data_IF_868237359209
#
_entry.id   IF_868237359209
#
_cell.length_a   1.000
_cell.length_b   1.000
_cell.length_c   1.000
_cell.angle_alpha   90.00
_cell.angle_beta   90.00
_cell.angle_gamma   90.00
#
_symmetry.space_group_name_H-M   'P 1'
#
loop_
_entity.id
_entity.type
_entity.pdbx_description
1 polymer ?
#
# COMPACT_ATOMS: atom_id res chain seq x y z
N UNK A 1 -21.88 5.99 26.85
CA UNK A 1 -20.63 5.65 25.49
C UNK A 1 -21.52 6.23 24.05
N UNK A 2 -21.22 6.63 23.15
CA UNK A 2 -21.75 6.16 22.06
C UNK A 2 -22.16 5.17 21.55
N UNK A 3 -23.51 4.88 20.76
CA UNK A 3 -23.27 3.67 19.99
C UNK A 3 -22.69 4.06 18.73
N UNK A 4 -21.54 2.77 18.62
CA UNK A 4 -20.45 2.50 17.30
C UNK A 4 -21.48 2.80 16.04
N UNK A 5 -22.32 3.18 15.00
CA UNK A 5 -23.10 2.83 14.07
C UNK A 5 -22.76 2.35 12.22
N UNK A 6 -21.41 3.18 12.23
CA UNK A 6 -21.02 3.46 10.82
C UNK A 6 -19.36 3.06 10.68
N UNK A 7 -19.33 2.23 9.31
CA UNK A 7 -18.32 2.26 8.85
C UNK A 7 -17.76 2.87 7.73
N UNK A 8 -16.37 3.22 7.72
CA UNK A 8 -15.93 3.46 6.41
C UNK A 8 -15.06 3.10 5.54
N UNK A 9 -15.46 2.89 4.39
CA UNK A 9 -14.73 2.58 3.14
C UNK A 9 -13.39 3.15 2.64
N UNK A 10 -12.12 3.12 2.81
CA UNK A 10 -11.42 3.96 2.01
C UNK A 10 -11.39 3.31 0.37
N UNK A 11 -11.22 3.73 -0.53
CA UNK A 11 -11.01 3.09 -1.69
C UNK A 11 -9.75 3.69 -2.55
N UNK A 12 -8.77 3.68 -2.54
CA UNK A 12 -7.67 4.09 -3.19
C UNK A 12 -7.56 3.48 -5.10
N UNK A 13 -8.19 4.10 -4.95
CA UNK A 13 -7.98 3.73 -7.04
C UNK A 13 -6.94 4.09 -7.40
N UNK A 14 -6.55 3.80 -8.86
CA UNK A 14 -5.65 3.96 -9.85
C UNK A 14 -5.39 5.54 -9.95
N UNK A 15 -6.47 6.33 -10.65
CA UNK A 15 -7.12 7.38 -10.80
C UNK A 15 -7.45 8.58 -9.62
N UNK A 16 -8.14 8.06 -8.43
CA UNK A 16 -8.99 8.93 -7.28
C UNK A 16 -8.72 8.14 -5.91
N UNK A 17 -9.11 8.85 -4.74
CA UNK A 17 -9.37 8.60 -3.86
C UNK A 17 -10.77 8.12 -3.53
N UNK A 18 -11.49 7.72 -2.79
CA UNK A 18 -12.82 7.25 -2.47
C UNK A 18 -12.80 7.32 -1.06
N UNK A 19 -14.40 7.59 -0.51
CA UNK A 19 -14.11 7.83 0.93
C UNK A 19 -16.23 7.14 0.94
N UNK A 20 -16.35 6.34 1.79
CA UNK A 20 -17.77 5.70 1.39
C UNK A 20 -18.14 5.24 3.06
N UNK A 21 -18.97 5.92 3.59
CA UNK A 21 -19.74 5.41 4.92
C UNK A 21 -20.98 4.72 4.97
N UNK A 22 -20.78 3.53 5.49
CA UNK A 22 -21.83 2.93 5.55
C UNK A 22 -22.61 2.52 6.75
N UNK A 23 -23.97 1.90 7.38
CA UNK A 23 -24.60 1.76 8.42
C UNK A 23 -24.73 0.62 8.63
N UNK A 24 -24.94 0.30 9.56
CA UNK A 24 -25.18 -1.28 9.73
C UNK A 24 -25.73 -2.61 9.00
N UNK A 25 -27.13 -1.75 8.42
CA UNK A 25 -27.39 -2.58 7.53
C UNK A 25 -26.75 -2.35 5.66
N UNK A 26 -25.36 -1.97 5.66
CA UNK A 26 -24.75 -1.94 4.86
C UNK A 26 -25.44 -1.14 3.24
N UNK A 27 -25.87 0.10 3.96
CA UNK A 27 -26.65 1.13 2.85
C UNK A 27 -25.85 2.05 2.91
N UNK A 28 -25.21 2.55 1.74
CA UNK A 28 -24.41 4.02 1.40
C UNK A 28 -25.03 5.41 2.25
N UNK A 29 -24.58 6.03 3.20
CA UNK A 29 -24.91 6.63 4.15
C UNK A 29 -24.53 8.39 3.02
N UNK A 30 -22.92 8.31 2.97
CA UNK A 30 -21.92 9.48 2.40
C UNK A 30 -21.47 8.86 1.32
N UNK A 31 -20.57 9.36 0.11
CA UNK A 31 -19.94 9.29 -0.81
C UNK A 31 -18.91 10.66 -0.82
N UNK A 32 -17.67 10.36 -0.83
CA UNK A 32 -16.40 11.80 -1.38
C UNK A 32 -15.44 11.28 -2.33
N UNK A 33 -15.29 11.27 -3.53
CA UNK A 33 -14.30 11.28 -4.23
C UNK A 33 -13.47 12.56 -4.75
N UNK A 34 -12.10 12.21 -5.19
CA UNK A 34 -11.35 13.57 -5.53
C UNK A 34 -10.49 12.46 -6.57
N UNK A 35 -9.93 13.43 -7.94
CA UNK A 35 -9.24 12.52 -8.41
C UNK A 35 -7.78 13.26 -8.12
N UNK A 36 -6.49 12.42 -8.53
CA UNK A 36 -5.37 13.13 -8.10
C UNK A 36 -4.34 13.13 -9.65
N UNK A 37 -3.34 13.23 -9.36
CA UNK A 37 -2.23 13.70 -10.36
C UNK A 37 -1.65 12.15 -11.26
N UNK A 38 -1.96 11.89 -12.34
CA UNK A 38 -0.47 11.32 -12.87
C UNK A 38 0.49 11.67 -13.74
N UNK A 39 1.74 10.81 -13.41
CA UNK A 39 2.29 11.62 -13.70
C UNK A 39 3.34 10.59 -14.64
N UNK A 40 3.78 11.07 -15.68
CA UNK A 40 4.45 9.95 -17.07
C UNK A 40 5.89 10.34 -17.44
N UNK A 41 6.79 10.38 -16.47
CA UNK A 41 7.83 11.05 -17.10
C UNK A 41 8.33 10.40 -18.22
N UNK A 42 8.18 9.35 -18.58
CA UNK A 42 9.07 9.13 -20.00
C UNK A 42 8.06 8.18 -20.31
N UNK A 43 8.05 7.41 -21.92
CA UNK A 43 7.09 6.87 -22.37
C UNK A 43 7.52 5.12 -21.58
N UNK A 44 5.91 4.28 -21.43
CA UNK A 44 5.63 3.22 -20.58
C UNK A 44 5.88 3.57 -18.91
N UNK A 45 6.46 4.61 -18.86
CA UNK A 45 6.57 5.17 -17.32
C UNK A 45 5.36 5.63 -16.32
N UNK A 46 5.20 5.05 -15.36
CA UNK A 46 3.63 5.62 -14.44
C UNK A 46 4.25 5.82 -12.92
N UNK A 47 3.64 7.40 -12.72
CA UNK A 47 3.91 7.63 -11.34
C UNK A 47 3.08 8.39 -10.86
N UNK A 48 2.94 8.58 -9.41
CA UNK A 48 1.95 9.14 -8.04
C UNK A 48 3.20 9.53 -7.30
N UNK A 49 2.59 11.23 -6.95
CA UNK A 49 2.84 11.66 -5.61
C UNK A 49 2.22 10.98 -4.40
N UNK A 50 2.92 10.01 -3.56
CA UNK A 50 2.74 9.25 -2.38
C UNK A 50 2.06 10.22 -1.38
N UNK A 51 2.09 11.50 -1.47
CA UNK A 51 2.04 12.77 -0.70
C UNK A 51 0.35 12.80 -1.37
N UNK A 52 0.59 13.30 -2.35
CA UNK A 52 -0.96 13.21 -2.76
C UNK A 52 -2.06 12.38 -2.64
N UNK A 53 -1.49 11.08 -2.62
CA UNK A 53 -2.03 10.10 -2.64
C UNK A 53 -2.90 9.63 -1.10
N UNK A 54 -1.78 10.33 -0.23
CA UNK A 54 -2.15 10.58 1.69
C UNK A 54 -3.10 11.44 1.64
N UNK A 55 -3.11 13.24 0.76
CA UNK A 55 -4.18 13.86 1.32
C UNK A 55 -5.21 13.81 0.17
N UNK A 56 -5.10 13.46 -0.66
CA UNK A 56 -6.46 13.37 -1.57
C UNK A 56 -7.59 12.54 -0.78
N UNK A 57 -7.21 10.86 -0.05
CA UNK A 57 -7.57 10.03 0.90
C UNK A 57 -7.77 10.87 2.09
N UNK A 58 -7.12 11.15 2.82
CA UNK A 58 -7.48 12.21 4.02
C UNK A 58 -8.58 12.97 3.61
N UNK A 59 -8.21 14.13 2.60
CA UNK A 59 -9.18 14.90 2.07
C UNK A 59 -11.18 14.24 2.53
N UNK A 60 -10.85 13.09 1.27
CA UNK A 60 -12.52 12.41 1.00
C UNK A 60 -12.89 12.00 2.40
N UNK A 61 -12.23 11.49 3.08
CA UNK A 61 -12.79 10.92 4.41
C UNK A 61 -13.05 11.86 5.01
N UNK A 62 -12.67 12.95 5.40
CA UNK A 62 -13.07 13.77 6.24
C UNK A 62 -14.11 14.77 5.58
N UNK A 63 -14.43 14.93 4.36
CA UNK A 63 -15.55 15.28 3.49
C UNK A 63 -16.85 14.61 3.30
N UNK A 64 -16.67 12.88 3.74
CA UNK A 64 -17.62 12.38 3.45
C UNK A 64 -17.99 12.12 5.12
N UNK A 65 -17.70 12.24 6.11
CA UNK A 65 -17.77 12.02 7.39
C UNK A 65 -18.63 13.45 7.52
N UNK A 66 -18.40 14.80 6.69
CA UNK A 66 -18.45 16.14 7.31
C UNK A 66 -20.24 16.19 6.42
N UNK A 67 -20.20 15.58 5.38
CA UNK A 67 -21.70 15.32 4.76
C UNK A 67 -22.50 14.64 5.52
N UNK A 68 -22.52 13.38 5.93
CA UNK A 68 -23.35 12.70 6.54
C UNK A 68 -23.24 13.60 8.03
N UNK A 69 -23.06 14.32 8.58
CA UNK A 69 -23.46 15.02 9.82
C UNK A 69 -23.03 13.58 11.09
N UNK A 70 -21.98 12.37 10.22
CA UNK A 70 -21.56 11.84 11.30
C UNK A 70 -20.37 12.41 12.39
N UNK A 71 -20.07 11.65 13.38
CA UNK A 71 -19.04 12.00 14.39
C UNK A 71 -18.04 10.74 14.31
N UNK A 72 -16.89 11.32 14.22
CA UNK A 72 -16.12 9.95 14.98
C UNK A 72 -16.38 9.21 15.67
N UNK A 73 -16.67 9.58 16.72
CA UNK A 73 -16.91 8.84 17.68
C UNK A 73 -17.92 7.75 17.49
N UNK A 74 -19.18 7.67 16.11
CA UNK A 74 -19.93 6.84 16.12
C UNK A 74 -19.69 6.06 14.93
N UNK A 75 -17.91 5.71 14.22
CA UNK A 75 -17.66 5.34 13.41
C UNK A 75 -16.81 4.04 13.90
N UNK A 76 -17.21 2.78 13.52
CA UNK A 76 -16.73 1.20 14.48
C UNK A 76 -15.22 1.08 13.60
N UNK A 77 -15.43 1.42 12.30
CA UNK A 77 -13.72 1.01 12.06
C UNK A 77 -13.40 1.66 10.38
N UNK A 78 -12.50 1.84 9.97
CA UNK A 78 -12.01 2.16 8.67
C UNK A 78 -11.60 0.85 8.17
N UNK A 79 -11.75 0.77 6.83
CA UNK A 79 -11.35 -0.44 6.23
C UNK A 79 -10.71 0.14 5.08
N UNK A 80 -9.84 -0.74 4.24
CA UNK A 80 -8.63 0.41 2.98
C UNK A 80 -8.58 -1.20 1.87
N UNK A 81 -9.18 -0.60 1.09
CA UNK A 81 -8.87 -1.40 -0.16
C UNK A 81 -7.81 -0.59 -1.18
N UNK A 82 -7.19 -0.73 -2.18
CA UNK A 82 -6.14 0.07 -2.64
C UNK A 82 -5.85 -0.71 -4.70
N UNK A 83 -5.19 0.28 -5.03
CA UNK A 83 -4.44 -0.01 -6.45
C UNK A 83 -2.95 -1.36 -6.13
N UNK A 84 -3.22 -2.16 -6.05
CA UNK A 84 -2.02 -3.11 -5.58
C UNK A 84 -0.96 -2.53 -6.27
N UNK A 85 0.08 -3.46 -5.82
CA UNK A 85 1.63 -3.59 -7.13
C UNK A 85 2.28 -2.37 -6.90
N UNK A 86 1.44 -1.23 -6.69
CA UNK A 86 2.08 0.74 -6.89
C UNK A 86 3.03 0.36 -5.77
N UNK A 87 4.28 0.85 -5.54
CA UNK A 87 5.53 0.68 -4.83
C UNK A 87 5.20 2.08 -4.14
N UNK A 88 5.66 2.32 -3.01
CA UNK A 88 6.42 2.98 -2.14
C UNK A 88 7.61 2.85 -1.19
N UNK A 89 8.46 3.87 -1.67
CA UNK A 89 9.61 3.55 -0.31
C UNK A 89 9.64 4.71 0.23
N UNK A 90 9.87 5.12 1.49
CA UNK A 90 10.32 6.40 2.33
C UNK A 90 10.89 6.01 3.11
N UNK A 91 11.46 7.12 3.52
CA UNK A 91 12.56 6.92 4.98
C UNK A 91 11.36 7.35 6.42
N UNK A 92 11.71 6.22 7.62
CA UNK A 92 11.12 6.14 8.78
C UNK A 92 11.33 7.08 9.45
N UNK A 93 11.83 7.81 9.67
CA UNK A 93 12.67 8.80 10.41
C UNK A 93 11.74 10.07 10.23
N UNK A 94 12.24 10.90 8.68
CA UNK A 94 11.76 11.75 7.97
C UNK A 94 10.02 11.61 7.74
N UNK A 95 9.59 10.17 7.98
CA UNK A 95 8.32 10.28 7.04
C UNK A 95 8.05 10.63 5.05
N UNK A 96 8.92 10.90 4.90
CA UNK A 96 9.25 11.08 3.61
C UNK A 96 9.34 10.42 2.14
N UNK A 97 8.31 10.02 1.41
CA UNK A 97 8.79 8.90 0.22
C UNK A 97 10.28 9.66 -0.14
N UNK A 98 11.30 8.58 -0.66
CA UNK A 98 12.35 8.76 -1.36
C UNK A 98 12.12 9.15 -3.24
N UNK A 99 11.41 8.65 -3.48
CA UNK A 99 10.77 8.34 -4.80
C UNK A 99 9.57 8.80 -5.41
N UNK A 100 8.99 9.00 -6.18
CA UNK A 100 7.37 8.44 -6.35
C UNK A 100 7.77 7.43 -6.06
N UNK A 101 5.46 7.22 -6.31
CA UNK A 101 5.03 6.05 -6.29
C UNK A 101 4.94 5.58 -7.54
N UNK A 102 5.79 4.10 -7.55
CA UNK A 102 6.11 3.44 -9.20
C UNK A 102 4.65 2.81 -9.49
N UNK A 103 4.00 3.12 -9.98
CA UNK A 103 2.39 2.48 -10.36
C UNK A 103 2.56 0.89 -11.13
N UNK A 104 1.82 -0.07 -10.58
CA UNK A 104 1.23 -1.39 -11.52
C UNK A 104 1.49 -1.45 -12.80
N UNK A 105 0.76 0.11 -13.49
CA UNK A 105 1.58 0.13 -15.15
C UNK A 105 2.83 0.23 -15.51
N UNK A 106 3.45 0.28 -14.56
CA UNK A 106 5.00 1.10 -14.94
C UNK A 106 5.44 0.28 -15.62
N UNK A 107 6.43 0.14 -16.72
CA UNK A 107 7.19 -0.55 -17.71
C UNK A 107 8.90 -0.55 -17.46
N UNK A 108 9.08 0.24 -16.60
CA UNK A 108 10.42 0.67 -16.55
C UNK A 108 11.33 -0.52 -16.08
N UNK A 109 11.21 -1.15 -15.20
CA UNK A 109 11.69 -2.52 -14.69
C UNK A 109 11.61 -3.94 -15.38
N UNK A 110 11.62 -3.83 -16.89
CA UNK A 110 11.37 -4.72 -17.77
C UNK A 110 13.01 -5.17 -17.72
N UNK A 111 13.83 -4.63 -18.29
CA UNK A 111 15.25 -5.04 -18.30
C UNK A 111 15.68 -5.93 -16.69
N UNK A 112 15.15 -5.33 -15.48
CA UNK A 112 15.10 -6.34 -14.07
C UNK A 112 14.83 -7.70 -14.40
N UNK A 113 13.39 -7.52 -14.95
CA UNK A 113 12.59 -8.76 -15.41
C UNK A 113 13.46 -9.82 -16.22
N UNK A 114 13.98 -9.26 -17.07
CA UNK A 114 14.67 -10.21 -18.21
C UNK A 114 15.81 -10.43 -17.44
N UNK A 115 17.08 -9.79 -16.79
CA UNK A 115 18.39 -10.38 -15.64
C UNK A 115 17.42 -11.23 -15.10
N UNK A 116 16.39 -11.52 -14.48
CA UNK A 116 16.09 -11.96 -13.19
C UNK A 116 16.07 -13.80 -14.27
N UNK A 117 15.19 -13.38 -15.10
CA UNK A 117 14.76 -14.64 -16.17
C UNK A 117 16.02 -15.25 -16.49
N UNK A 118 17.38 -14.56 -17.08
CA UNK A 118 18.63 -14.79 -17.65
C UNK A 118 19.92 -15.87 -16.45
N UNK A 119 18.98 -15.82 -15.15
CA UNK A 119 19.87 -16.03 -13.75
C UNK A 119 18.94 -17.48 -13.41
N UNK A 120 17.91 -18.19 -14.36
CA UNK A 120 17.07 -18.51 -13.97
C UNK A 120 16.02 -18.81 -13.05
N UNK A 121 15.57 -17.51 -12.52
CA UNK A 121 14.46 -17.65 -11.38
C UNK A 121 13.43 -17.72 -11.67
N UNK A 122 12.71 -17.51 -12.89
CA UNK A 122 11.39 -17.41 -13.35
C UNK A 122 10.31 -19.09 -12.74
N UNK A 123 11.40 -20.28 -13.05
CA UNK A 123 10.47 -21.04 -12.31
C UNK A 123 10.16 -20.67 -10.28
N UNK A 124 11.37 -20.63 -10.03
CA UNK A 124 11.24 -20.61 -8.73
C UNK A 124 10.64 -19.41 -8.52
N UNK A 125 10.65 -18.12 -9.28
CA UNK A 125 9.25 -17.43 -8.66
C UNK A 125 8.19 -17.78 -8.75
N UNK A 126 7.37 -18.13 -9.92
CA UNK A 126 6.19 -19.17 -10.25
C UNK A 126 5.94 -19.73 -9.13
N UNK A 127 6.83 -20.75 -8.77
CA UNK A 127 6.26 -21.95 -7.80
C UNK A 127 6.12 -20.87 -6.12
N UNK A 128 6.96 -20.34 -6.30
CA UNK A 128 7.35 -19.76 -4.46
C UNK A 128 5.70 -18.65 -4.69
N UNK A 129 6.05 -17.88 -5.31
CA UNK A 129 4.65 -16.57 -5.47
C UNK A 129 3.33 -16.54 -5.93
N UNK A 130 3.50 -17.69 -6.98
CA UNK A 130 2.45 -17.98 -8.03
C UNK A 130 2.04 -16.71 -9.09
N UNK A 131 3.52 -16.06 -9.62
CA UNK A 131 3.14 -15.01 -9.93
C UNK A 131 4.47 -15.04 -11.47
N UNK A 132 3.76 -14.72 -12.49
CA UNK A 132 4.64 -14.22 -13.84
C UNK A 132 6.05 -13.43 -13.42
N UNK A 133 7.34 -13.82 -13.94
CA UNK A 133 8.01 -12.47 -14.10
C UNK A 133 7.61 -11.38 -14.69
N UNK A 134 7.00 -10.33 -14.44
CA UNK A 134 6.79 -9.27 -15.18
C UNK A 134 6.85 -8.19 -14.26
N UNK A 135 7.02 -6.78 -14.97
CA UNK A 135 7.65 -5.30 -14.08
C UNK A 135 6.06 -5.01 -13.56
N UNK A 136 4.88 -5.82 -13.67
CA UNK A 136 3.56 -5.66 -13.21
C UNK A 136 3.87 -5.20 -11.35
N UNK A 137 4.79 -6.30 -10.89
CA UNK A 137 5.03 -6.48 -9.39
C UNK A 137 6.29 -5.59 -8.42
N UNK A 138 6.02 -5.93 -6.90
CA UNK A 138 6.50 -4.42 -6.64
C UNK A 138 7.93 -5.04 -6.40
N UNK A 139 7.93 -5.99 -6.39
CA UNK A 139 9.95 -6.15 -6.16
C UNK A 139 10.72 -5.58 -7.29
N UNK A 140 10.81 -5.82 -8.38
CA UNK A 140 11.58 -5.23 -9.02
C UNK A 140 11.67 -3.90 -9.07
N UNK A 141 9.93 -3.15 -9.13
CA UNK A 141 10.29 -1.43 -8.99
C UNK A 141 10.82 -1.21 -7.58
N UNK A 142 10.73 -1.86 -6.29
CA UNK A 142 11.57 -1.92 -5.27
C UNK A 142 13.01 -1.91 -5.21
N UNK A 143 13.74 -2.92 -6.33
CA UNK A 143 15.42 -3.06 -6.67
C UNK A 143 15.02 -1.77 -7.73
N UNK A 144 14.82 -1.45 -8.28
CA UNK A 144 14.71 -0.02 -9.36
C UNK A 144 14.84 1.11 -8.20
N UNK A 145 14.32 1.38 -7.59
CA UNK A 145 14.22 2.55 -6.79
C UNK A 145 15.96 2.82 -6.35
N UNK A 146 16.01 1.91 -4.93
CA UNK A 146 17.01 1.45 -4.56
C UNK A 146 18.51 1.26 -5.84
N UNK A 147 18.20 0.73 -6.48
CA UNK A 147 19.70 1.39 -7.60
C UNK A 147 19.37 2.58 -8.15
N UNK A 148 18.28 3.25 -8.52
CA UNK A 148 18.45 4.73 -9.27
C UNK A 148 18.27 5.69 -8.15
N UNK A 149 18.16 5.93 -7.15
CA UNK A 149 17.87 7.12 -6.03
C UNK A 149 19.42 6.97 -5.09
N UNK A 150 19.78 8.54 -5.56
CA UNK A 150 21.03 8.41 -4.63
C UNK A 150 21.24 8.67 -2.97
N UNK A 151 21.69 7.73 -2.86
CA UNK A 151 22.11 7.20 -1.39
C UNK A 151 20.82 5.95 -0.64
N UNK A 152 19.63 5.80 -1.83
CA UNK A 152 19.00 4.43 -1.64
C UNK A 152 19.63 3.28 -0.62
N UNK A 153 20.67 3.06 -1.32
CA UNK A 153 21.28 1.81 -0.85
C UNK A 153 21.77 1.91 0.56
N UNK A 154 22.91 2.71 0.75
CA UNK A 154 23.11 3.17 1.78
C UNK A 154 22.02 3.17 2.67
N UNK A 155 21.17 4.14 2.76
CA UNK A 155 20.02 4.29 3.85
C UNK A 155 19.28 2.58 4.46
N UNK A 156 18.90 2.02 2.94
CA UNK A 156 18.61 0.80 2.88
C UNK A 156 19.19 0.06 3.95
N UNK A 157 20.46 -0.27 3.72
CA UNK A 157 21.50 -0.87 4.51
C UNK A 157 21.25 -0.67 5.76
N UNK A 158 21.16 0.69 6.27
CA UNK A 158 20.98 1.19 7.68
C UNK A 158 19.36 1.05 8.05
N UNK A 159 18.89 0.49 7.89
CA UNK A 159 17.48 -0.27 8.22
C UNK A 159 16.72 1.49 8.33
N UNK A 160 17.05 2.01 7.76
CA UNK A 160 16.50 3.82 7.59
C UNK A 160 15.12 3.64 6.68
N UNK A 161 15.37 2.76 5.57
CA UNK A 161 14.24 3.10 4.59
C UNK A 161 12.70 2.08 4.79
N UNK A 162 11.80 1.85 4.61
CA UNK A 162 10.73 1.19 4.46
C UNK A 162 9.75 1.19 3.27
N UNK A 163 9.69 -0.05 2.84
CA UNK A 163 8.48 -0.15 1.71
C UNK A 163 6.89 -0.33 2.39
N UNK A 164 5.86 -0.24 1.45
CA UNK A 164 4.99 -0.92 0.98
C UNK A 164 4.49 -0.13 -0.07
N UNK A 165 3.27 -0.91 -0.24
CA UNK A 165 1.80 -0.62 -1.42
C UNK A 165 1.27 0.04 -0.49
N UNK A 166 -0.06 0.82 -1.32
CA UNK A 166 -0.50 1.97 -1.10
C UNK A 166 -1.20 1.88 0.17
N UNK A 167 -1.77 0.57 0.53
CA UNK A 167 -2.26 0.13 1.65
C UNK A 167 -1.04 0.45 2.84
N UNK A 168 -0.39 -0.42 2.88
CA UNK A 168 0.94 -0.24 4.11
C UNK A 168 1.02 1.13 4.24
N UNK A 169 1.51 2.31 3.13
CA UNK A 169 1.54 3.78 3.34
C UNK A 169 0.18 4.48 3.77
N UNK A 170 -0.68 4.08 3.16
CA UNK A 170 -2.25 5.11 4.11
C UNK A 170 -2.19 5.05 5.75
N UNK A 171 -2.12 3.49 6.25
CA UNK A 171 -1.67 2.74 7.39
C UNK A 171 -0.87 3.54 8.16
N UNK A 172 0.39 3.35 8.09
CA UNK A 172 1.56 3.88 8.18
C UNK A 172 1.38 5.61 8.20
N UNK A 173 0.72 6.28 7.52
CA UNK A 173 0.46 7.47 7.83
C UNK A 173 -0.51 7.78 8.47
N UNK A 174 -1.62 7.33 8.42
CA UNK A 174 -3.18 7.60 9.30
C UNK A 174 -2.62 7.12 10.80
N UNK A 175 -1.68 6.48 10.80
CA UNK A 175 -1.11 5.71 12.01
C UNK A 175 0.00 6.68 12.85
N UNK A 176 0.18 7.71 12.15
CA UNK A 176 1.59 8.86 12.45
C UNK A 176 2.83 7.50 12.81
N UNK A 177 3.06 6.60 11.83
CA UNK A 177 4.38 6.05 12.00
C UNK A 177 4.19 4.74 12.71
N UNK A 178 3.64 4.87 13.52
CA UNK A 178 3.45 3.56 14.58
C UNK A 178 3.50 2.20 14.04
N UNK A 179 2.89 2.01 12.79
CA UNK A 179 1.75 0.84 12.12
C UNK A 179 2.59 0.52 11.15
N UNK A 180 3.63 -0.82 10.14
CA UNK A 180 4.23 -0.53 9.45
C UNK A 180 3.74 -2.25 8.92
N UNK A 181 2.82 -2.06 8.27
CA UNK A 181 1.72 -3.74 8.21
C UNK A 181 0.95 -3.32 6.77
N UNK A 182 0.90 -4.88 6.08
CA UNK A 182 0.19 -4.71 4.87
C UNK A 182 -0.67 -6.61 5.09
N UNK A 183 -1.27 -6.60 4.17
CA UNK A 183 -2.27 -7.74 4.29
C UNK A 183 -1.86 -9.04 3.26
N UNK A 184 -2.04 -10.60 3.29
CA UNK A 184 -1.92 -11.57 2.82
C UNK A 184 -1.94 -11.14 1.40
N UNK A 185 -2.95 -10.53 0.85
CA UNK A 185 -3.37 -10.27 -0.43
C UNK A 185 -2.78 -8.99 -1.26
N UNK A 186 -2.06 -8.30 -0.63
CA UNK A 186 -1.32 -7.36 -1.83
C UNK A 186 0.05 -7.87 -1.23
N UNK A 187 0.28 -8.43 0.06
CA UNK A 187 1.63 -9.09 0.08
C UNK A 187 1.94 -9.79 -0.66
N UNK A 188 0.85 -10.75 -1.51
CA UNK A 188 1.40 -11.96 -2.47
C UNK A 188 1.51 -11.50 -3.90
N UNK A 189 1.16 -10.06 -3.98
CA UNK A 189 1.03 -9.01 -5.21
C UNK A 189 2.45 -8.51 -5.99
N UNK A 190 3.41 -8.79 -4.37
CA UNK A 190 4.85 -7.86 -4.60
C UNK A 190 5.85 -9.06 -5.86
N UNK A 191 5.66 -10.13 -5.82
CA UNK A 191 6.97 -11.30 -6.06
C UNK A 191 7.65 -11.30 -4.88
N UNK A 192 7.68 -10.80 -4.08
CA UNK A 192 8.63 -11.20 -2.63
C UNK A 192 7.73 -12.22 -1.62
N UNK A 193 6.87 -12.44 -1.69
CA UNK A 193 6.03 -13.08 -0.66
C UNK A 193 5.78 -14.62 -1.10
N UNK A 194 6.06 -15.41 -0.26
CA UNK A 194 6.37 -17.13 -0.20
C UNK A 194 5.00 -17.56 0.17
N UNK A 195 3.62 -17.53 -1.37
CA UNK A 195 2.32 -17.89 -0.90
C UNK A 195 2.69 -19.20 0.02
N UNK A 196 3.52 -20.21 0.06
CA UNK A 196 3.69 -21.32 0.90
C UNK A 196 3.88 -21.50 2.21
N UNK A 197 4.62 -20.68 2.33
CA UNK A 197 5.07 -20.31 3.58
C UNK A 197 4.87 -19.20 4.18
N UNK A 198 3.93 -18.24 3.80
CA UNK A 198 3.27 -17.25 4.03
C UNK A 198 4.15 -16.32 4.79
N UNK A 199 5.40 -16.35 4.23
CA UNK A 199 6.51 -15.50 4.71
C UNK A 199 6.81 -14.59 3.50
N UNK A 200 8.04 -13.06 3.66
CA UNK A 200 8.70 -12.69 2.91
C UNK A 200 9.69 -13.75 2.27
N UNK A 201 9.99 -13.68 1.27
CA UNK A 201 10.95 -15.09 0.52
C UNK A 201 12.29 -14.35 0.73
N UNK A 202 13.41 -14.62 1.40
CA UNK A 202 14.45 -14.75 1.74
C UNK A 202 15.39 -14.43 0.58
N UNK A 203 15.22 -15.37 -0.13
CA UNK A 203 16.19 -15.83 -1.77
C UNK A 203 15.88 -15.45 -2.54
N UNK A 204 14.31 -14.33 -2.92
CA UNK A 204 14.02 -13.69 -3.38
C UNK A 204 14.32 -11.98 -3.20
N UNK A 205 14.12 -11.77 -1.86
CA UNK A 205 15.35 -10.79 -1.32
C UNK A 205 16.38 -10.60 -1.49
N UNK A 206 17.00 -11.41 -1.28
CA UNK A 206 18.70 -11.64 -1.40
C UNK A 206 19.00 -11.89 -3.01
N UNK A 207 18.11 -12.35 -4.05
CA UNK A 207 18.02 -11.83 -5.44
C UNK A 207 18.30 -10.78 -5.97
N UNK A 208 17.29 -9.58 -5.60
CA UNK A 208 16.91 -8.84 -5.70
C UNK A 208 17.91 -7.82 -4.56
N UNK A 209 18.74 -7.74 -3.96
CA UNK A 209 19.25 -7.45 -2.99
C UNK A 209 18.51 -5.77 -2.45
N UNK A 210 17.61 -6.50 -1.70
CA UNK A 210 16.04 -5.83 -0.91
C UNK A 210 16.15 -5.98 0.37
N UNK A 211 16.71 -5.19 1.41
CA UNK A 211 16.90 -5.55 3.09
C UNK A 211 15.57 -5.80 3.57
N UNK A 212 15.61 -7.35 4.10
CA UNK A 212 14.38 -7.54 4.70
C UNK A 212 13.35 -6.55 6.09
N UNK A 213 14.36 -5.58 6.26
CA UNK A 213 14.31 -4.71 7.36
C UNK A 213 13.52 -3.71 6.66
N UNK A 214 13.57 -3.61 5.36
CA UNK A 214 12.23 -2.48 4.82
C UNK A 214 11.22 -3.04 4.55
N UNK A 215 10.75 -4.66 4.65
CA UNK A 215 9.44 -5.14 4.60
C UNK A 215 8.52 -5.17 5.43
N UNK A 216 7.17 -4.39 5.43
CA UNK A 216 6.56 -4.86 6.33
C UNK A 216 5.77 -6.07 7.00
N UNK A 217 5.18 -5.63 8.62
CA UNK A 217 4.76 -6.99 8.64
C UNK A 217 3.33 -7.40 8.16
N UNK A 218 3.25 -8.71 7.55
CA UNK A 218 1.88 -9.30 6.93
C UNK A 218 0.99 -9.97 8.11
N UNK A 219 -0.12 -9.51 8.04
CA UNK A 219 -1.67 -9.67 8.79
C UNK A 219 -2.65 -10.34 8.31
N UNK A 220 -3.69 -10.63 8.17
CA UNK A 220 -4.78 -10.70 7.98
C UNK A 220 -5.74 -9.69 8.09
N UNK A 221 -6.55 -10.00 6.21
CA UNK A 221 -7.08 -8.74 6.01
C UNK A 221 -8.39 -8.09 6.80
N UNK A 222 -8.75 -9.12 7.86
CA UNK A 222 -9.74 -8.81 9.03
C UNK A 222 -9.43 -8.29 10.49
N UNK A 223 -8.20 -7.62 10.20
CA UNK A 223 -7.45 -8.04 11.74
C UNK A 223 -7.18 -5.91 11.83
N UNK A 224 -7.61 -5.80 12.90
CA UNK A 224 -7.05 -4.58 13.55
C UNK A 224 -5.77 -4.21 13.47
N UNK A 225 -5.16 -3.65 12.21
CA UNK A 225 -3.74 -3.23 12.76
C UNK A 225 -3.18 -1.88 13.70
N UNK A 226 -4.21 -0.48 13.92
CA UNK A 226 -4.36 0.21 14.67
C UNK A 226 -5.06 1.48 14.86
N UNK A 227 -4.92 2.39 15.22
CA UNK A 227 -6.13 3.38 15.52
C UNK A 227 -5.60 4.69 15.01
N UNK A 228 -6.09 5.56 14.09
CA UNK A 228 -5.92 6.42 13.35
C UNK A 228 -6.69 8.11 14.44
N UNK A 229 -5.81 9.17 14.04
CA UNK A 229 -6.86 10.50 14.83
C UNK A 229 -6.77 11.37 13.40
N UNK A 230 -7.80 10.92 12.67
CA UNK A 230 -7.88 11.92 11.25
C UNK A 230 -9.07 13.12 11.74
N UNK A 231 -8.46 14.26 11.75
CA UNK A 231 -9.76 15.13 11.89
C UNK A 231 -10.02 15.17 13.37
N UNK A 232 -9.41 14.85 14.00
CA UNK A 232 -9.53 15.38 15.55
C UNK A 232 -10.36 13.72 15.88
N UNK A 233 -10.35 12.72 15.41
CA UNK A 233 -11.19 11.79 15.55
C UNK A 233 -9.88 10.61 15.80
N UNK A 234 -10.56 9.53 16.93
CA UNK A 234 -10.14 8.19 17.11
C UNK A 234 -11.11 7.91 16.48
N UNK A 235 -10.53 7.11 15.04
CA UNK A 235 -10.63 5.72 14.30
C UNK A 235 -9.50 4.49 14.35
N UNK A 236 -10.72 3.88 14.13
CA UNK A 236 -9.98 2.31 14.15
C UNK A 236 -9.56 1.51 12.39
N UNK A 237 -8.67 1.35 11.82
CA UNK A 237 -7.84 0.99 10.37
C UNK A 237 -8.37 -0.51 10.65
N UNK A 238 -9.14 -1.05 9.75
CA UNK A 238 -9.24 -2.54 9.01
C UNK A 238 -9.00 -2.59 8.60
N UNK A 239 -8.59 -3.87 7.72
CA UNK A 239 -8.34 -4.61 6.46
C UNK A 239 -9.19 -4.46 5.51
N UNK A 240 -8.92 -4.30 4.31
CA UNK A 240 -9.76 -4.52 2.74
C UNK A 240 -11.09 -5.23 2.69
N UNK A 241 -11.80 -5.09 2.29
CA UNK A 241 -14.20 -5.21 2.40
C UNK A 241 -13.89 -7.00 1.12
N UNK A 242 -12.23 -6.76 0.51
CA UNK A 242 -12.54 -7.85 -0.49
C UNK A 242 -12.41 -9.69 0.22
N UNK A 243 -12.37 -9.77 1.55
CA UNK A 243 -12.06 -11.07 2.25
C UNK A 243 -13.66 -11.07 2.84
N UNK A 244 -14.72 -10.22 3.14
CA UNK A 244 -15.84 -11.05 2.63
C UNK A 244 -16.91 -11.41 1.80
N UNK A 245 -16.40 -11.58 0.63
CA UNK A 245 -16.81 -12.09 -0.22
C UNK A 245 -16.43 -13.54 -0.22
N UNK A 246 -17.44 -14.12 0.45
CA UNK A 246 -17.64 -16.14 -0.17
C UNK A 246 -18.36 -16.29 -0.92
#
# INVERSE_FOLDING_TARGET
>A
MTEQKYIVALDQGTTSSRAVVLDHDANIVSVSQREFTQIYPEAGWVEHDPMEIYATQSSVLVEALGKSGIRSDEVAGIGITNQRETTIVWNKETGKPIYNAIVWQCRRTAAICEDLKQRDLEEYIQENTGLVLDPYFSGTKIKWILDNVEGAREDAAAGKLLFGTVDTWLVWKMTQGRVHVTDYTNASRTMLFNINTLQWDEKLLKEMDIPLSMMPEVKKSSEVYGQTNIGGCLLYTSPSPRDFVR
#
